data_IF_025320692992
#
_entry.id   IF_025320692992
#
_cell.length_a   1.000
_cell.length_b   1.000
_cell.length_c   1.000
_cell.angle_alpha   90.00
_cell.angle_beta   90.00
_cell.angle_gamma   90.00
#
_symmetry.space_group_name_H-M   'P 1'
#
loop_
_entity.id
_entity.type
_entity.pdbx_description
1 polymer ?
#
# COMPACT_ATOMS: atom_id res chain seq x y z
N UNK A 1 12.76 19.13 1.51
CA UNK A 1 11.63 17.79 1.66
C UNK A 1 11.50 17.72 0.34
N UNK A 2 11.68 16.57 -0.43
CA UNK A 2 11.85 16.36 -1.72
C UNK A 2 10.99 16.49 -2.80
N UNK A 3 10.86 17.33 -3.84
CA UNK A 3 10.02 17.67 -4.70
C UNK A 3 9.77 16.26 -5.18
N UNK A 4 10.22 15.90 -5.14
CA UNK A 4 10.30 14.32 -6.38
C UNK A 4 9.61 12.99 -5.46
N UNK A 5 9.37 13.08 -4.30
CA UNK A 5 8.95 12.16 -3.35
C UNK A 5 7.47 12.38 -3.19
N UNK A 6 6.61 13.66 -3.14
CA UNK A 6 5.82 14.15 -3.17
C UNK A 6 4.77 13.64 -4.57
N UNK A 7 5.76 13.84 -6.05
CA UNK A 7 5.34 13.90 -7.06
C UNK A 7 4.55 12.04 -7.64
N UNK A 8 5.92 11.34 -6.93
CA UNK A 8 5.83 10.00 -6.70
C UNK A 8 4.15 9.49 -6.12
N UNK A 9 4.31 9.72 -4.48
CA UNK A 9 2.94 9.52 -3.63
C UNK A 9 1.53 9.79 -4.12
N UNK A 10 1.78 10.98 -5.01
CA UNK A 10 0.75 11.55 -5.61
C UNK A 10 0.51 10.41 -6.75
N UNK A 11 0.98 10.23 -7.45
CA UNK A 11 0.79 9.04 -8.67
C UNK A 11 0.93 7.88 -8.35
N UNK A 12 1.16 7.45 -7.24
CA UNK A 12 0.50 6.21 -6.19
C UNK A 12 -0.99 6.18 -5.46
N UNK A 13 -1.23 7.77 -5.39
CA UNK A 13 -2.77 7.71 -5.01
C UNK A 13 -3.69 7.44 -6.50
N UNK A 14 -3.30 8.65 -7.42
CA UNK A 14 -3.91 8.55 -8.57
C UNK A 14 -3.81 7.14 -9.28
N UNK A 15 -2.82 5.98 -9.51
CA UNK A 15 -3.00 4.72 -10.06
C UNK A 15 -3.58 4.00 -9.32
N UNK A 16 -3.64 3.93 -8.04
CA UNK A 16 -3.52 2.79 -7.20
C UNK A 16 -5.55 3.30 -6.82
N UNK A 17 -6.17 4.27 -6.66
CA UNK A 17 -7.13 4.50 -5.92
C UNK A 17 -8.16 5.33 -7.39
N UNK A 18 -7.40 5.03 -8.38
CA UNK A 18 -8.44 6.27 -9.50
C UNK A 18 -8.42 7.28 -9.58
N UNK A 19 -7.71 7.92 -8.31
CA UNK A 19 -8.31 9.52 -7.94
C UNK A 19 -7.94 10.42 -9.06
N UNK A 20 -9.10 11.77 -8.90
CA UNK A 20 -8.91 12.46 -9.84
C UNK A 20 -9.19 13.27 -9.29
N UNK A 21 -9.23 13.72 -8.26
CA UNK A 21 -9.01 15.35 -7.26
C UNK A 21 -7.69 15.37 -7.73
N UNK A 22 -7.13 17.16 -7.76
CA UNK A 22 -6.22 17.61 -7.96
C UNK A 22 -5.72 17.93 -5.71
N UNK A 23 -4.62 16.92 -5.89
CA UNK A 23 -3.32 17.10 -4.96
C UNK A 23 -2.18 18.20 -4.83
N UNK A 24 -2.46 19.25 -3.90
CA UNK A 24 -1.55 20.42 -4.30
C UNK A 24 -0.27 19.68 -3.56
N UNK A 25 -0.28 19.18 -2.88
CA UNK A 25 1.21 18.56 -1.73
C UNK A 25 0.58 18.18 -0.53
N UNK A 26 1.41 17.75 0.34
CA UNK A 26 1.83 17.87 2.17
C UNK A 26 0.31 18.91 2.55
N UNK A 27 -0.46 18.14 3.68
CA UNK A 27 -0.78 19.20 4.39
C UNK A 27 -0.05 19.71 5.18
N UNK A 28 -0.47 21.04 5.67
CA UNK A 28 0.55 21.94 6.66
C UNK A 28 0.37 21.09 7.94
N UNK A 29 1.52 21.15 8.61
CA UNK A 29 1.30 20.41 10.33
C UNK A 29 0.32 20.89 11.04
N UNK A 30 0.13 21.77 11.38
CA UNK A 30 -0.76 22.62 11.66
C UNK A 30 -2.55 21.86 11.93
N UNK A 31 -2.46 21.40 10.21
CA UNK A 31 -3.79 20.99 10.18
C UNK A 31 -3.58 19.30 10.81
N UNK A 32 -2.64 18.86 10.49
CA UNK A 32 -2.38 17.49 10.48
C UNK A 32 -2.51 16.76 12.05
N UNK A 33 -1.99 17.06 13.03
CA UNK A 33 -1.21 17.64 14.54
C UNK A 33 -2.94 17.35 15.04
N UNK A 34 -3.07 15.80 15.36
CA UNK A 34 -3.88 15.24 16.41
C UNK A 34 -4.03 15.04 17.77
N UNK A 35 -4.52 14.13 18.69
CA UNK A 35 -4.62 14.22 19.70
C UNK A 35 -3.26 12.74 19.73
N UNK A 36 -2.27 13.03 21.33
CA UNK A 36 -1.61 11.84 21.28
C UNK A 36 -1.76 10.53 21.11
N UNK A 37 -3.05 10.38 21.67
CA UNK A 37 -3.59 9.21 21.94
C UNK A 37 -4.17 8.41 21.02
N UNK A 38 -4.54 9.29 19.76
CA UNK A 38 -4.99 8.93 18.64
C UNK A 38 -3.65 8.56 17.50
N UNK A 39 -4.45 7.33 16.36
CA UNK A 39 -3.54 6.66 15.72
C UNK A 39 -2.85 7.85 15.10
N UNK A 40 -1.95 8.34 14.80
CA UNK A 40 -0.75 9.39 14.23
C UNK A 40 -0.52 8.72 12.91
N UNK A 41 -1.40 9.54 11.33
CA UNK A 41 -1.64 9.09 9.96
C UNK A 41 -0.29 9.14 9.24
N UNK A 42 0.01 8.69 8.14
CA UNK A 42 0.65 9.00 7.37
C UNK A 42 0.61 9.65 6.87
N UNK A 43 1.45 9.84 5.68
CA UNK A 43 1.43 11.08 4.46
C UNK A 43 0.00 11.65 4.73
N UNK A 44 0.06 12.50 4.70
CA UNK A 44 -1.18 13.36 4.63
C UNK A 44 -1.33 14.85 3.89
N UNK A 45 -1.87 14.36 2.34
CA UNK A 45 -2.30 15.59 1.50
C UNK A 45 -3.24 16.39 1.72
N UNK A 46 -3.10 17.46 1.25
CA UNK A 46 -4.31 18.57 0.81
C UNK A 46 -4.62 18.74 -0.62
N UNK A 47 -6.19 18.99 -1.01
CA UNK A 47 -6.75 19.27 -2.34
C UNK A 47 -6.71 20.64 -2.84
N UNK A 48 -6.68 21.16 -3.60
CA UNK A 48 -7.63 22.45 -4.08
C UNK A 48 -8.51 22.58 -3.53
N UNK A 49 -9.46 21.52 -2.99
CA UNK A 49 -10.47 21.79 -2.71
C UNK A 49 -10.28 21.99 -0.93
N UNK A 50 -9.79 21.78 -0.46
CA UNK A 50 -9.14 21.70 1.41
C UNK A 50 -9.54 20.58 1.87
N UNK A 51 -10.08 19.27 0.99
CA UNK A 51 -9.92 17.95 1.57
C UNK A 51 -8.74 17.10 1.65
N UNK A 52 -8.72 16.67 3.11
CA UNK A 52 -7.46 16.17 3.67
C UNK A 52 -7.68 14.74 2.94
N UNK A 53 -5.96 13.89 3.07
CA UNK A 53 -6.25 12.96 1.82
C UNK A 53 -4.76 12.00 2.71
N UNK A 54 -5.49 10.82 3.66
CA UNK A 54 -4.28 10.38 4.13
C UNK A 54 -3.77 9.23 3.51
N UNK A 55 -2.65 8.88 3.37
CA UNK A 55 -1.83 7.98 2.86
C UNK A 55 -1.01 6.86 3.57
N UNK A 56 -1.41 5.72 3.68
CA UNK A 56 -1.29 4.61 4.48
C UNK A 56 -0.65 3.45 3.83
N UNK A 57 0.17 2.70 4.71
CA UNK A 57 0.72 1.70 4.48
C UNK A 57 0.56 0.23 5.15
N UNK A 58 -0.44 -0.50 4.81
CA UNK A 58 -0.58 -1.85 5.25
C UNK A 58 0.00 -3.04 5.24
N UNK A 59 0.14 -3.42 6.71
CA UNK A 59 1.50 -4.26 6.17
C UNK A 59 0.86 -5.96 7.43
N UNK A 60 -0.32 -5.78 7.75
CA UNK A 60 -0.77 -7.04 8.76
C UNK A 60 -2.12 -6.72 8.16
N UNK A 61 -2.52 -8.43 8.48
CA UNK A 61 -4.24 -8.44 8.13
C UNK A 61 -5.15 -6.87 8.34
N UNK A 62 -5.91 -6.45 8.25
CA UNK A 62 -7.08 -5.63 7.98
C UNK A 62 -7.96 -6.26 9.19
N UNK A 63 -8.10 -5.90 10.23
CA UNK A 63 -9.21 -6.22 10.92
C UNK A 63 -9.81 -4.74 11.44
N UNK A 64 -11.26 -4.95 12.11
CA UNK A 64 -12.26 -4.35 12.78
C UNK A 64 -10.92 -3.05 14.16
N UNK A 65 -10.17 -3.41 14.69
CA UNK A 65 -9.01 -2.67 15.07
C UNK A 65 -8.34 -2.17 14.37
N UNK A 66 -7.81 -2.29 13.40
CA UNK A 66 -7.34 -1.31 12.29
C UNK A 66 -8.33 -0.41 11.78
N UNK A 67 -9.69 -0.49 11.44
CA UNK A 67 -10.62 -0.01 11.00
C UNK A 67 -10.76 1.20 11.72
N UNK A 68 -10.87 0.61 13.22
CA UNK A 68 -11.35 1.56 14.38
C UNK A 68 -10.49 2.59 14.54
N UNK A 69 -9.18 2.00 14.19
CA UNK A 69 -7.85 3.09 14.35
C UNK A 69 -7.99 4.31 13.29
N UNK A 70 -8.54 4.02 11.90
CA UNK A 70 -8.89 4.68 10.81
C UNK A 70 -9.84 5.65 10.80
N UNK A 71 -10.87 5.11 11.44
CA UNK A 71 -11.86 6.08 12.09
C UNK A 71 -11.43 7.10 13.37
N UNK A 72 -11.45 6.54 13.60
CA UNK A 72 -10.70 7.45 14.96
C UNK A 72 -9.82 9.00 14.74
N UNK A 73 -8.63 8.53 13.45
CA UNK A 73 -7.98 9.27 13.21
C UNK A 73 -8.76 10.50 12.12
N UNK A 74 -9.74 9.69 11.41
CA UNK A 74 -10.56 10.67 10.02
C UNK A 74 -12.09 11.25 10.86
N UNK A 75 -12.20 11.16 12.48
CA UNK A 75 -12.83 12.07 13.21
C UNK A 75 -12.53 13.32 13.89
N UNK A 76 -11.18 12.37 14.33
CA UNK A 76 -10.20 13.95 15.10
C UNK A 76 -10.09 15.22 13.84
N UNK A 77 -9.17 14.42 12.93
CA UNK A 77 -9.03 15.15 11.65
C UNK A 77 -10.31 16.27 11.23
N UNK A 78 -11.86 15.71 11.05
CA UNK A 78 -12.58 16.55 10.61
C UNK A 78 -12.91 17.24 11.57
N UNK A 79 -13.11 16.93 12.80
CA UNK A 79 -13.14 17.72 13.95
C UNK A 79 -12.16 18.77 14.09
N UNK A 80 -11.20 18.62 13.77
CA UNK A 80 -10.30 20.02 13.83
C UNK A 80 -10.67 20.96 12.60
N UNK A 81 -10.44 20.42 11.81
CA UNK A 81 -10.52 21.33 10.23
C UNK A 81 -11.71 21.36 9.67
N UNK A 82 -12.74 20.51 9.71
CA UNK A 82 -13.83 20.54 9.52
C UNK A 82 -14.56 20.42 7.79
N UNK A 83 -13.87 19.60 7.26
CA UNK A 83 -13.50 18.94 5.65
C UNK A 83 -13.69 17.64 5.64
N UNK A 84 -13.84 17.23 4.60
CA UNK A 84 -14.26 16.02 4.43
C UNK A 84 -12.59 15.49 4.14
N UNK A 85 -12.81 14.08 4.84
CA UNK A 85 -11.18 12.67 4.80
C UNK A 85 -11.40 12.01 3.98
N UNK A 86 -10.18 11.66 3.12
CA UNK A 86 -10.09 10.50 2.69
C UNK A 86 -8.75 9.91 3.32
N UNK A 87 -9.08 8.25 3.77
CA UNK A 87 -7.73 7.67 3.77
C UNK A 87 -7.40 6.82 3.03
N UNK A 88 -6.48 6.59 2.65
CA UNK A 88 -5.95 5.68 1.48
C UNK A 88 -5.03 4.72 2.26
N UNK A 89 -5.42 3.35 1.87
CA UNK A 89 -5.01 2.15 2.83
C UNK A 89 -4.29 1.45 1.49
N UNK A 90 -2.81 1.22 1.21
CA UNK A 90 -2.21 0.60 0.16
C UNK A 90 -2.18 -0.71 1.01
N UNK A 91 -2.15 -1.63 0.76
CA UNK A 91 -1.69 -2.79 1.17
C UNK A 91 -1.37 -3.98 0.34
N UNK A 92 -0.19 -5.07 0.63
CA UNK A 92 -0.34 -5.98 0.24
C UNK A 92 -1.06 -6.99 -0.25
N UNK A 93 -1.86 -7.76 -1.47
CA UNK A 93 -2.34 -8.73 -1.60
C UNK A 93 -2.58 -9.92 -0.81
N UNK A 94 -1.52 -10.16 -0.01
CA UNK A 94 -1.25 -11.21 0.62
C UNK A 94 -2.01 -11.04 1.65
N UNK A 95 -2.62 -9.52 1.95
CA UNK A 95 -2.93 -9.88 3.30
C UNK A 95 -4.79 -10.29 3.64
N UNK A 96 -5.19 -10.73 4.36
CA UNK A 96 -6.19 -10.86 4.79
C UNK A 96 -7.19 -9.36 4.84
N UNK A 97 -8.13 -8.88 4.21
CA UNK A 97 -9.17 -7.68 4.35
C UNK A 97 -10.21 -8.46 4.98
N UNK A 98 -10.75 -8.60 6.70
CA UNK A 98 -11.47 -8.84 7.55
C UNK A 98 -12.71 -7.94 7.74
N UNK A 99 -12.48 -6.43 7.49
CA UNK A 99 -13.22 -5.31 7.98
C UNK A 99 -13.29 -4.58 7.15
N UNK A 100 -13.57 -4.47 6.00
CA UNK A 100 -13.46 -3.86 4.58
C UNK A 100 -14.21 -2.26 4.34
N UNK A 101 -15.01 -2.01 5.49
CA UNK A 101 -16.48 -1.41 5.65
C UNK A 101 -16.54 -1.14 6.78
N UNK A 102 -16.21 0.16 7.14
CA UNK A 102 -17.33 0.81 8.83
C UNK A 102 -18.96 1.12 8.20
N UNK A 103 -19.47 0.18 9.10
CA UNK A 103 -21.01 0.32 9.43
C UNK A 103 -21.64 0.86 10.51
N UNK A 104 -20.76 1.73 11.40
CA UNK A 104 -21.22 2.37 11.94
C UNK A 104 -21.02 3.98 12.21
N UNK A 105 -22.30 4.40 12.45
CA UNK A 105 -22.38 6.07 12.07
C UNK A 105 -21.17 6.39 12.67
N UNK A 106 -20.94 7.89 11.81
CA UNK A 106 -20.14 9.09 12.54
C UNK A 106 -20.66 10.70 11.96
N UNK A 107 -20.77 11.75 12.89
CA UNK A 107 -20.97 12.99 12.29
C UNK A 107 -19.77 13.17 11.65
N UNK A 108 -18.75 12.43 11.54
CA UNK A 108 -17.49 13.19 10.61
C UNK A 108 -17.99 12.83 9.00
N UNK A 109 -17.39 13.72 8.47
CA UNK A 109 -17.47 13.38 6.69
C UNK A 109 -16.38 12.54 6.07
N UNK A 110 -15.64 11.22 6.06
CA UNK A 110 -15.23 10.66 6.25
C UNK A 110 -15.35 9.45 4.82
N UNK A 111 -14.18 9.06 4.29
CA UNK A 111 -14.28 8.00 3.20
C UNK A 111 -12.82 7.03 3.48
N UNK A 112 -13.19 5.44 3.67
CA UNK A 112 -11.50 4.62 3.90
C UNK A 112 -11.77 4.12 2.42
N UNK A 113 -10.70 4.14 1.87
CA UNK A 113 -10.73 2.79 0.51
C UNK A 113 -9.50 2.66 0.60
N UNK A 114 -9.17 1.29 0.65
CA UNK A 114 -8.30 0.45 0.44
C UNK A 114 -8.12 -0.16 -1.01
N UNK A 115 -7.00 -0.28 -0.85
CA UNK A 115 -6.49 -0.68 -2.88
C UNK A 115 -5.34 -2.05 -1.98
N UNK A 116 -5.15 -2.92 -2.83
CA UNK A 116 -4.11 -3.99 -2.81
C UNK A 116 -3.36 -3.53 -4.03
N UNK A 117 -2.14 -2.84 -3.59
CA UNK A 117 -1.26 -2.53 -4.00
C UNK A 117 0.03 -2.77 -4.06
N UNK A 118 0.69 -3.15 -5.13
CA UNK A 118 1.89 -3.95 -5.07
C UNK A 118 1.97 -5.58 -4.74
N UNK A 119 2.48 -6.56 -5.84
CA UNK A 119 2.65 -7.60 -5.23
C UNK A 119 3.92 -7.57 -3.71
N UNK A 120 3.86 -8.96 -3.16
CA UNK A 120 5.18 -8.83 -2.24
C UNK A 120 6.55 -8.17 -3.32
N UNK A 121 7.15 -7.66 -3.07
CA UNK A 121 8.78 -7.28 -3.72
C UNK A 121 9.29 -8.90 -4.65
N UNK A 122 9.19 -9.92 -3.31
CA UNK A 122 9.39 -11.29 -4.04
C UNK A 122 8.51 -12.08 -4.98
N UNK A 123 7.56 -11.70 -4.91
CA UNK A 123 6.45 -11.89 -6.43
C UNK A 123 6.84 -10.69 -7.64
N UNK A 124 7.13 -9.25 -7.60
CA UNK A 124 7.66 -8.82 -8.71
C UNK A 124 9.14 -9.20 -8.98
N UNK A 125 9.73 -9.41 -8.10
CA UNK A 125 11.52 -10.05 -8.45
C UNK A 125 11.01 -11.53 -9.44
N UNK A 126 10.11 -12.47 -8.53
CA UNK A 126 9.66 -13.52 -9.77
C UNK A 126 9.36 -13.70 -10.81
N UNK A 127 8.58 -12.90 -11.10
CA UNK A 127 7.76 -11.79 -12.36
C UNK A 127 8.53 -11.43 -13.39
N UNK A 128 10.07 -10.77 -13.06
CA UNK A 128 10.63 -10.06 -13.73
C UNK A 128 11.86 -11.18 -14.36
N UNK A 129 11.74 -12.24 -13.64
CA UNK A 129 12.92 -13.45 -13.86
C UNK A 129 12.20 -14.56 -14.32
N UNK A 130 11.00 -14.44 -14.18
CA UNK A 130 10.22 -15.60 -15.54
C UNK A 130 10.29 -15.01 -16.55
N UNK A 131 9.72 -13.50 -17.18
CA UNK A 131 9.50 -13.20 -18.16
C UNK A 131 11.47 -13.10 -18.97
N UNK A 132 12.21 -12.89 -18.37
CA UNK A 132 13.48 -12.95 -19.14
C UNK A 132 13.92 -14.64 -19.42
N UNK A 133 13.76 -15.44 -18.51
CA UNK A 133 13.42 -17.04 -18.98
C UNK A 133 12.84 -17.40 -20.08
N UNK A 134 11.39 -16.85 -19.99
CA UNK A 134 10.29 -17.03 -21.28
C UNK A 134 10.45 -16.20 -22.72
N UNK A 135 11.18 -14.71 -22.66
CA UNK A 135 11.99 -14.58 -23.76
C UNK A 135 13.60 -14.89 -24.05
N UNK A 136 13.81 -16.20 -23.42
CA UNK A 136 15.34 -16.77 -24.14
C UNK A 136 16.44 -15.15 -23.35
N UNK A 137 16.15 -14.83 -22.45
CA UNK A 137 17.09 -13.45 -22.13
C UNK A 137 17.80 -14.56 -21.28
N UNK A 138 19.45 -14.27 -20.84
CA UNK A 138 19.89 -15.21 -19.48
C UNK A 138 19.84 -14.12 -18.60
N UNK A 139 19.59 -15.29 -17.56
CA UNK A 139 19.06 -14.54 -15.99
C UNK A 139 20.59 -14.35 -15.50
N UNK A 140 21.16 -13.51 -14.94
CA UNK A 140 22.02 -12.93 -13.94
C UNK A 140 22.50 -13.83 -12.77
N UNK A 141 23.25 -14.03 -11.59
CA UNK A 141 23.53 -14.49 -10.79
C UNK A 141 22.92 -13.96 -9.80
N UNK A 142 22.65 -12.74 -9.64
CA UNK A 142 21.46 -12.20 -8.93
C UNK A 142 20.03 -12.45 -8.73
N UNK A 143 19.90 -13.08 -10.61
CA UNK A 143 18.49 -13.24 -10.77
C UNK A 143 18.56 -14.94 -9.71
N UNK A 144 19.53 -15.26 -9.93
CA UNK A 144 19.86 -17.20 -9.41
C UNK A 144 19.32 -16.82 -7.94
N UNK A 145 20.18 -15.76 -7.27
CA UNK A 145 20.33 -15.67 -6.03
C UNK A 145 19.15 -15.37 -5.55
N UNK A 146 18.06 -14.64 -6.04
CA UNK A 146 17.06 -14.05 -6.12
C UNK A 146 16.03 -14.93 -5.94
N UNK A 147 16.33 -16.14 -6.74
CA UNK A 147 15.36 -17.07 -6.96
C UNK A 147 15.17 -18.16 -5.54
N UNK A 148 16.46 -18.31 -5.15
CA UNK A 148 16.40 -18.80 -4.13
C UNK A 148 15.91 -18.52 -2.96
N UNK A 149 16.31 -17.07 -2.75
CA UNK A 149 15.44 -16.38 -1.48
C UNK A 149 13.90 -16.11 -1.42
N UNK A 150 13.65 -15.85 -2.61
CA UNK A 150 12.29 -15.38 -2.79
C UNK A 150 10.71 -16.73 -2.10
N UNK A 151 11.12 -18.04 -2.21
CA UNK A 151 10.30 -18.47 -1.22
C UNK A 151 10.64 -18.80 0.08
N UNK A 152 11.50 -18.19 0.76
CA UNK A 152 11.27 -17.34 1.96
C UNK A 152 11.33 -15.79 2.80
N UNK A 153 10.61 -14.98 1.42
CA UNK A 153 10.25 -13.63 1.70
C UNK A 153 8.48 -13.91 1.45
N UNK A 154 7.96 -14.83 0.94
CA UNK A 154 6.92 -15.28 0.51
C UNK A 154 6.05 -15.40 1.79
N UNK A 155 4.70 -15.13 2.41
CA UNK A 155 3.70 -16.33 3.15
C UNK A 155 4.17 -17.72 3.26
N UNK A 156 3.97 -18.09 4.38
CA UNK A 156 4.42 -19.72 4.46
C UNK A 156 3.75 -20.81 4.04
N UNK A 157 2.52 -20.35 3.70
CA UNK A 157 1.26 -21.18 3.41
C UNK A 157 2.01 -21.15 1.63
N UNK A 158 2.52 -20.24 1.21
CA UNK A 158 2.65 -20.60 -0.34
C UNK A 158 4.12 -20.48 -1.12
N UNK A 159 4.82 -20.44 0.39
CA UNK A 159 6.59 -21.28 0.17
C UNK A 159 6.55 -22.50 -0.78
N UNK A 160 5.77 -23.72 -0.50
CA UNK A 160 5.94 -24.94 -1.15
C UNK A 160 5.32 -24.90 -2.42
N UNK A 161 4.49 -23.78 -2.80
CA UNK A 161 4.16 -23.40 -4.61
C UNK A 161 5.57 -22.99 -5.48
N UNK A 162 5.88 -21.62 -4.69
CA UNK A 162 6.80 -20.74 -5.09
C UNK A 162 8.47 -21.56 -4.87
N UNK A 163 8.59 -22.28 -3.81
CA UNK A 163 9.62 -23.57 -4.70
C UNK A 163 9.56 -23.80 -5.71
N UNK A 164 8.49 -24.84 -5.96
CA UNK A 164 8.16 -25.51 -7.05
C UNK A 164 8.65 -24.56 -8.32
N UNK A 165 8.22 -23.55 -8.46
CA UNK A 165 7.96 -22.26 -10.07
C UNK A 165 9.85 -21.77 -9.72
N UNK A 166 9.98 -21.93 -8.46
CA UNK A 166 11.85 -21.07 -8.71
C UNK A 166 12.62 -22.25 -9.19
N UNK A 167 12.23 -23.33 -8.96
CA UNK A 167 13.43 -24.65 -9.11
C UNK A 167 13.04 -24.73 -10.91
N UNK A 168 11.47 -24.75 -11.11
CA UNK A 168 11.24 -24.63 -12.80
C UNK A 168 12.18 -23.77 -13.60
N UNK A 169 12.14 -22.83 -13.49
CA UNK A 169 13.10 -21.25 -13.87
C UNK A 169 14.43 -21.65 -13.82
N UNK A 170 14.78 -22.23 -12.83
CA UNK A 170 16.05 -22.53 -12.62
C UNK A 170 16.74 -23.45 -13.97
N UNK A 171 15.76 -24.83 -13.80
CA UNK A 171 16.27 -25.43 -14.45
C UNK A 171 15.77 -25.76 -16.30
N UNK A 172 15.07 -24.68 -16.17
CA UNK A 172 15.05 -23.79 -17.76
C UNK A 172 16.05 -23.28 -18.43
N UNK A 173 16.65 -22.18 -17.05
CA UNK A 173 18.00 -21.32 -17.02
C UNK A 173 19.69 -21.93 -17.26
N UNK A 174 19.49 -23.05 -17.01
CA UNK A 174 20.53 -23.98 -16.79
C UNK A 174 20.86 -25.25 -18.08
N UNK A 175 19.80 -24.86 -18.63
CA UNK A 175 20.03 -25.88 -20.35
C UNK A 175 20.50 -25.12 -21.35
#
# INVERSE_FOLDING_TARGET
MDKENIDYEIKIIKDAFNEKRNIIGYAPEEKIKVNKDCHQGGDIFITDEGELIDLEYQMRDFDEEELAKYVELAEELYEKNKVSITIYVLCPRTLKVIAPECTIKSEAEFTIKLACWGENPAYERFFQIKEKVEKNIQISDDDITALEMIPLRVPKEERKTFRVECFKLLNKAIK
#
